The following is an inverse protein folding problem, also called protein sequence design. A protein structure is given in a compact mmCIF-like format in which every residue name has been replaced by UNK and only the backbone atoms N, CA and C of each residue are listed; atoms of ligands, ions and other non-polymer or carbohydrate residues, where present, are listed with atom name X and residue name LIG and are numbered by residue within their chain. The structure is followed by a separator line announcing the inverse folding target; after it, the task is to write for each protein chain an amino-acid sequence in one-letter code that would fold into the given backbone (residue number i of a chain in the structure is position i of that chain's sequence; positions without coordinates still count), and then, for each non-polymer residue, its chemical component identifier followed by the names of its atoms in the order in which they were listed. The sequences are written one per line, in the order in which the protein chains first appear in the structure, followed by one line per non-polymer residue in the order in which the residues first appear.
data_IF_015450162731
#
_entry.id   IF_015450162731
#
_cell.length_a   1.000
_cell.length_b   1.000
_cell.length_c   1.000
_cell.angle_alpha   90.00
_cell.angle_beta   90.00
_cell.angle_gamma   90.00
#
_symmetry.space_group_name_H-M   'P 1'
#
loop_
_entity.id
_entity.type
_entity.pdbx_description
1 polymer ?
#
# COMPACT_ATOMS: atom_id res chain seq x y z
N UNK A 1 -22.74 -35.74 -25.30
CA UNK A 1 -22.32 -34.11 -25.24
C UNK A 1 -22.15 -32.96 -24.69
N UNK A 2 -23.39 -32.61 -23.89
CA UNK A 2 -22.65 -31.68 -22.65
C UNK A 2 -21.59 -31.90 -21.89
N UNK A 3 -21.03 -33.04 -21.74
CA UNK A 3 -19.62 -32.67 -20.48
C UNK A 3 -18.44 -32.07 -21.03
N UNK A 4 -18.26 -32.36 -22.35
CA UNK A 4 -17.14 -31.67 -23.41
C UNK A 4 -17.03 -30.35 -23.96
N UNK A 5 -18.45 -29.89 -23.42
CA UNK A 5 -18.40 -27.94 -23.63
C UNK A 5 -18.29 -27.91 -22.23
N UNK A 6 -18.31 -28.53 -20.79
CA UNK A 6 -18.02 -27.82 -20.41
C UNK A 6 -16.93 -27.56 -19.23
N UNK A 7 -16.16 -28.90 -19.65
CA UNK A 7 -14.39 -28.90 -19.47
C UNK A 7 -13.94 -27.61 -20.72
N UNK A 8 -14.35 -27.36 -21.74
CA UNK A 8 -13.50 -26.58 -22.55
C UNK A 8 -14.05 -25.28 -22.11
N UNK A 9 -15.43 -24.85 -21.36
CA UNK A 9 -15.72 -23.91 -20.78
C UNK A 9 -14.72 -23.03 -19.56
N UNK A 10 -14.19 -24.22 -18.95
CA UNK A 10 -13.69 -24.61 -17.37
C UNK A 10 -12.27 -23.89 -17.61
N UNK A 11 -11.85 -24.65 -18.62
CA UNK A 11 -10.33 -24.43 -18.88
C UNK A 11 -9.92 -23.08 -19.28
N UNK A 12 -10.86 -22.53 -20.84
CA UNK A 12 -10.77 -21.14 -21.13
C UNK A 12 -11.12 -20.27 -20.09
N UNK A 13 -12.27 -20.02 -19.00
CA UNK A 13 -12.12 -19.20 -17.77
C UNK A 13 -10.86 -19.56 -16.93
N UNK A 14 -10.09 -20.60 -16.88
CA UNK A 14 -8.66 -20.60 -15.90
C UNK A 14 -7.51 -20.11 -16.77
N UNK A 15 -7.87 -19.89 -18.08
CA UNK A 15 -6.39 -19.53 -19.15
C UNK A 15 -6.83 -17.91 -19.04
N UNK A 16 -8.31 -16.98 -18.74
CA UNK A 16 -8.41 -16.13 -18.92
C UNK A 16 -7.62 -15.59 -17.30
N UNK A 17 -7.94 -16.26 -16.83
CA UNK A 17 -7.73 -15.79 -15.13
C UNK A 17 -5.92 -16.04 -14.95
N UNK A 18 -5.56 -16.69 -15.79
CA UNK A 18 -4.05 -17.00 -15.37
C UNK A 18 -3.32 -15.68 -16.19
N UNK A 19 -3.81 -15.01 -17.44
CA UNK A 19 -3.75 -13.98 -18.04
C UNK A 19 -3.97 -13.13 -17.04
N UNK A 20 -4.94 -12.67 -16.47
CA UNK A 20 -5.00 -11.35 -15.53
C UNK A 20 -4.68 -11.06 -14.27
N UNK A 21 -4.28 -12.77 -13.52
CA UNK A 21 -3.26 -12.90 -12.46
C UNK A 21 -1.77 -12.58 -12.80
N UNK A 22 -1.23 -12.81 -14.12
CA UNK A 22 0.22 -12.23 -14.84
C UNK A 22 0.62 -10.88 -14.89
N UNK A 23 -0.88 -10.21 -15.70
CA UNK A 23 -0.78 -8.84 -15.52
C UNK A 23 -0.32 -8.07 -14.26
N UNK A 24 -1.72 -8.41 -13.25
CA UNK A 24 -1.65 -7.87 -11.83
C UNK A 24 -0.34 -8.13 -11.30
N UNK A 25 0.93 -9.50 -11.35
CA UNK A 25 2.16 -9.26 -10.69
C UNK A 25 2.87 -8.27 -11.65
N UNK A 26 2.41 -8.58 -12.61
CA UNK A 26 3.55 -7.09 -13.51
C UNK A 26 3.55 -5.81 -12.90
N UNK A 27 2.02 -5.60 -12.88
CA UNK A 27 2.10 -4.42 -12.67
C UNK A 27 2.24 -4.01 -10.95
N UNK A 28 2.22 -5.26 -10.09
CA UNK A 28 2.33 -5.22 -8.40
C UNK A 28 4.28 -4.51 -8.35
N UNK A 29 4.95 -5.51 -9.48
CA UNK A 29 6.42 -5.91 -9.47
C UNK A 29 7.00 -3.76 -10.32
N UNK A 30 5.73 -3.43 -11.33
CA UNK A 30 6.19 -1.96 -11.57
C UNK A 30 6.06 -0.73 -10.16
N UNK A 31 5.32 -1.13 -9.22
CA UNK A 31 5.14 -0.47 -8.08
C UNK A 31 6.15 -0.41 -7.16
N UNK A 32 6.55 -1.98 -6.75
CA UNK A 32 7.39 -2.31 -5.95
C UNK A 32 8.72 -1.55 -6.73
N UNK A 33 8.89 -1.63 -7.60
CA UNK A 33 10.46 -1.18 -8.21
C UNK A 33 10.71 0.82 -7.91
N UNK A 34 9.24 1.52 -7.94
CA UNK A 34 9.32 2.83 -8.15
C UNK A 34 9.13 2.99 -6.69
N UNK A 35 8.35 2.14 -5.83
CA UNK A 35 8.33 2.27 -4.63
C UNK A 35 8.43 1.57 -3.56
N UNK A 36 9.49 1.00 -3.73
CA UNK A 36 10.12 -0.16 -3.08
C UNK A 36 9.39 -0.64 -1.40
N UNK A 37 8.78 0.52 -0.61
CA UNK A 37 8.69 0.31 0.55
C UNK A 37 6.98 0.34 1.01
N UNK A 38 5.94 0.92 0.10
CA UNK A 38 5.27 1.07 -0.50
C UNK A 38 4.43 0.13 -0.41
N UNK A 39 3.15 -0.79 0.13
CA UNK A 39 2.54 -1.55 -0.22
C UNK A 39 1.90 -1.12 -1.76
N UNK A 40 1.74 -1.91 -2.39
CA UNK A 40 1.36 -2.06 -3.98
C UNK A 40 0.22 -1.99 -4.30
N UNK A 41 -0.41 -2.65 -3.34
CA UNK A 41 -2.18 -2.30 -2.81
C UNK A 41 -2.64 -0.54 -2.98
N UNK A 42 -1.56 -0.24 -1.75
CA UNK A 42 -1.92 1.33 -1.83
C UNK A 42 -1.86 2.16 -2.82
N UNK A 43 -0.38 1.64 -3.61
CA UNK A 43 -0.07 2.45 -4.72
C UNK A 43 -1.10 2.71 -5.89
N UNK A 44 -1.53 0.95 -6.14
CA UNK A 44 -2.61 0.63 -7.01
C UNK A 44 -3.98 1.54 -6.71
N UNK A 45 -4.34 1.42 -5.68
CA UNK A 45 -5.79 1.78 -5.47
C UNK A 45 -5.43 3.64 -5.53
N UNK A 46 -4.20 4.46 -5.12
CA UNK A 46 -4.03 5.53 -5.14
C UNK A 46 -3.84 6.02 -6.58
N UNK A 47 -3.33 5.46 -7.53
CA UNK A 47 -3.11 5.34 -8.95
C UNK A 47 -4.78 5.34 -9.53
N UNK A 48 -5.52 4.62 -9.31
CA UNK A 48 -6.81 4.26 -9.75
C UNK A 48 -7.77 6.04 -9.69
N UNK A 49 -8.02 6.04 -8.13
CA UNK A 49 -8.21 7.36 -7.50
C UNK A 49 -7.83 8.24 -8.10
N UNK A 50 -6.25 8.70 -8.09
CA UNK A 50 -5.96 9.75 -9.06
C UNK A 50 -6.39 9.90 -10.45
N UNK A 51 -6.45 8.97 -11.20
CA UNK A 51 -7.05 9.03 -12.57
C UNK A 51 -8.72 8.86 -12.50
N UNK A 52 -9.76 8.36 -11.74
CA UNK A 52 -11.33 8.40 -12.03
C UNK A 52 -11.90 9.68 -11.82
N UNK A 53 -11.16 11.03 -10.60
CA UNK A 53 -11.86 12.16 -10.24
C UNK A 53 -10.65 13.13 -10.47
N UNK A 54 -9.94 13.45 -12.16
CA UNK A 54 -8.77 14.25 -11.84
C UNK A 54 -8.76 15.61 -11.38
N UNK A 55 -10.44 15.72 -11.42
CA UNK A 55 -10.31 17.17 -11.32
C UNK A 55 -10.48 17.62 -9.74
N UNK A 56 -10.92 16.76 -9.17
CA UNK A 56 -11.56 16.73 -7.79
C UNK A 56 -9.98 16.31 -6.59
N UNK A 57 -9.26 15.12 -7.76
CA UNK A 57 -7.83 15.37 -7.24
C UNK A 57 -6.84 15.79 -7.51
N UNK A 58 -6.97 16.65 -8.41
CA UNK A 58 -5.20 17.40 -9.21
C UNK A 58 -4.70 18.38 -8.41
N UNK A 59 -5.50 18.50 -7.17
CA UNK A 59 -4.54 19.55 -5.94
C UNK A 59 -4.33 19.04 -4.40
N UNK A 60 -5.12 18.30 -4.15
CA UNK A 60 -5.59 17.64 -3.12
C UNK A 60 -5.05 16.54 -2.81
N UNK A 61 -5.38 15.28 -3.51
CA UNK A 61 -5.49 13.94 -3.47
C UNK A 61 -6.32 13.42 -2.53
N UNK A 62 -6.71 12.33 -2.83
CA UNK A 62 -7.80 11.36 -1.95
C UNK A 62 -7.46 11.59 -0.53
N UNK A 63 -8.21 11.05 0.59
CA UNK A 63 -8.01 11.15 1.64
C UNK A 63 -7.75 9.46 2.55
N UNK A 64 -6.47 9.08 2.80
CA UNK A 64 -6.30 8.07 3.58
C UNK A 64 -5.82 7.55 4.76
N UNK A 65 -6.31 6.27 5.47
CA UNK A 65 -5.48 6.68 6.79
C UNK A 65 -3.81 5.67 6.68
N UNK A 66 -2.60 6.52 6.71
CA UNK A 66 -1.63 5.86 6.14
C UNK A 66 -0.69 5.65 7.26
N UNK A 67 -0.02 4.64 7.35
CA UNK A 67 1.05 3.71 8.13
C UNK A 67 1.88 3.77 7.95
N UNK A 68 3.16 4.40 8.44
CA UNK A 68 4.60 4.14 8.63
C UNK A 68 5.27 3.61 9.55
N UNK A 69 6.22 2.40 8.74
CA UNK A 69 6.75 1.25 9.93
C UNK A 69 7.77 2.22 9.81
N UNK A 70 8.57 2.14 10.88
CA UNK A 70 9.99 2.14 11.16
C UNK A 70 11.09 1.31 11.46
N UNK A 71 12.33 1.17 11.09
CA UNK A 71 13.55 1.00 12.04
C UNK A 71 13.27 1.17 13.56
N UNK A 72 13.67 -0.13 14.56
CA UNK A 72 13.77 -0.36 15.76
C UNK A 72 14.81 0.60 15.80
N UNK A 73 14.90 1.67 17.13
CA UNK A 73 15.68 2.25 17.65
C UNK A 73 16.01 3.71 16.94
N UNK A 74 15.27 4.13 15.97
CA UNK A 74 15.25 5.47 15.52
C UNK A 74 14.55 6.48 16.17
N UNK A 75 15.18 7.77 16.38
CA UNK A 75 14.41 8.69 16.94
C UNK A 75 13.48 8.30 16.74
N UNK A 76 12.01 7.96 17.43
CA UNK A 76 11.03 8.84 17.28
C UNK A 76 10.54 10.34 17.42
N UNK A 77 10.95 11.19 17.80
CA UNK A 77 10.56 12.58 17.47
C UNK A 77 11.37 13.16 16.30
N UNK A 78 12.45 12.78 15.85
CA UNK A 78 12.62 12.92 13.79
C UNK A 78 11.62 12.09 13.53
N UNK A 79 11.20 11.11 13.46
CA UNK A 79 10.68 10.23 12.57
C UNK A 79 9.25 11.10 12.29
N UNK A 80 8.54 11.62 13.66
CA UNK A 80 6.67 12.52 14.14
C UNK A 80 7.47 13.78 12.93
N UNK A 81 8.47 14.34 13.27
CA UNK A 81 8.70 15.70 12.54
C UNK A 81 9.05 15.57 11.29
N UNK A 82 9.59 14.28 10.70
CA UNK A 82 9.46 14.32 9.27
C UNK A 82 8.17 13.84 8.41
N UNK A 83 7.68 13.35 9.16
CA UNK A 83 6.05 12.84 8.44
C UNK A 83 5.50 13.95 9.12
N UNK A 84 5.26 14.93 9.92
CA UNK A 84 4.57 16.00 9.94
C UNK A 84 4.96 16.97 8.70
N UNK A 85 6.78 16.92 8.85
CA UNK A 85 6.83 18.17 7.62
C UNK A 85 6.63 17.45 6.28
N UNK A 86 6.37 16.40 5.67
CA UNK A 86 6.17 15.36 4.17
C UNK A 86 4.53 15.60 4.38
N UNK A 87 3.40 15.49 5.39
CA UNK A 87 2.34 15.22 5.16
C UNK A 87 1.48 16.67 5.89
N UNK A 88 1.65 16.93 6.46
CA UNK A 88 0.67 18.30 7.10
C UNK A 88 0.82 18.11 8.80
N UNK A 89 0.07 16.91 8.57
CA UNK A 89 -0.42 15.99 9.92
C UNK A 89 0.34 15.51 10.69
N UNK A 90 -0.06 15.79 12.26
CA UNK A 90 0.80 15.45 13.09
C UNK A 90 0.11 13.60 13.28
N UNK A 91 1.37 12.73 12.99
CA UNK A 91 1.03 11.09 13.21
C UNK A 91 0.40 11.24 14.77
N UNK A 92 0.00 9.94 15.02
CA UNK A 92 -0.49 9.12 16.02
C UNK A 92 1.06 8.03 16.06
N UNK A 93 1.55 7.93 17.21
CA UNK A 93 2.52 7.31 17.75
C UNK A 93 2.06 5.63 18.23
N UNK A 94 3.03 4.74 17.74
CA UNK A 94 2.29 3.13 18.33
C UNK A 94 3.56 2.34 18.61
N UNK A 95 3.64 1.72 19.18
CA UNK A 95 4.33 0.25 19.19
C UNK A 95 6.02 1.04 19.51
N UNK A 96 5.87 1.61 20.33
CA UNK A 96 6.92 2.57 21.36
C UNK A 96 8.00 3.18 20.27
N UNK A 97 6.95 4.01 19.35
CA UNK A 97 7.45 4.83 17.97
C UNK A 97 8.42 4.10 17.07
N UNK A 98 7.61 2.92 16.75
CA UNK A 98 7.89 2.34 15.50
C UNK A 98 6.64 2.11 14.55
N UNK A 99 5.61 2.74 14.76
CA UNK A 99 4.45 2.51 14.10
C UNK A 99 3.69 4.25 13.63
N UNK A 100 3.60 5.01 12.96
CA UNK A 100 2.65 5.83 13.54
C UNK A 100 1.80 5.74 12.32
N UNK A 101 0.82 6.84 12.81
CA UNK A 101 -0.48 6.87 11.58
C UNK A 101 -1.07 7.94 11.46
N UNK A 102 -1.77 8.60 10.21
CA UNK A 102 -1.87 9.75 9.84
C UNK A 102 -3.21 9.60 8.81
N UNK A 103 -3.81 10.37 8.77
CA UNK A 103 -4.60 10.49 8.24
C UNK A 103 -4.94 11.95 7.09
N UNK A 104 -4.25 11.54 6.31
CA UNK A 104 -4.24 12.97 5.22
C UNK A 104 -4.77 12.36 3.62
N UNK A 105 -4.54 13.38 3.28
CA UNK A 105 -4.44 13.64 2.06
C UNK A 105 -3.27 13.38 1.10
N UNK A 106 -3.39 11.93 0.77
CA UNK A 106 -2.46 11.44 -0.28
C UNK A 106 -2.20 11.77 -1.66
N UNK A 107 -0.87 11.88 -2.27
CA UNK A 107 -0.79 12.27 -3.89
C UNK A 107 0.79 11.49 -3.79
N UNK A 108 1.18 10.82 -4.88
CA UNK A 108 1.99 10.10 -5.39
C UNK A 108 3.31 10.89 -5.24
N UNK A 109 3.44 12.20 -4.82
CA UNK A 109 4.66 13.00 -4.87
C UNK A 109 4.35 12.70 -3.03
N UNK A 110 3.89 12.81 -1.98
CA UNK A 110 3.65 12.65 -0.29
C UNK A 110 4.36 10.81 -0.30
N UNK A 111 3.64 10.11 -1.19
CA UNK A 111 4.27 9.16 -1.07
C UNK A 111 5.62 8.50 -1.42
N UNK A 112 6.05 9.42 -2.69
CA UNK A 112 7.75 9.22 -2.78
C UNK A 112 8.16 9.86 -1.56
N UNK A 113 8.26 11.18 -1.24
CA UNK A 113 8.65 11.86 0.06
C UNK A 113 8.88 10.61 0.89
N UNK A 114 8.02 10.09 1.82
CA UNK A 114 8.16 8.78 2.55
C UNK A 114 8.38 7.64 1.75
N UNK A 115 8.80 7.16 1.16
CA UNK A 115 9.24 6.22 0.54
C UNK A 115 10.83 6.33 0.69
N UNK A 116 11.47 7.32 0.58
CA UNK A 116 12.66 7.86 0.36
C UNK A 116 13.06 8.15 1.40
N UNK A 117 12.80 7.73 2.79
CA UNK A 117 13.35 8.15 3.96
C UNK A 117 14.32 7.01 4.44
N UNK A 118 15.05 6.86 5.18
CA UNK A 118 16.18 6.04 5.50
C UNK A 118 15.48 4.91 6.76
N UNK A 119 14.30 5.75 6.84
CA UNK A 119 14.74 4.89 8.39
C UNK A 119 12.88 4.29 7.97
N UNK A 120 12.27 5.11 7.46
CA UNK A 120 11.24 3.83 7.08
C UNK A 120 11.30 2.52 6.48
N UNK A 121 10.79 1.44 7.20
CA UNK A 121 10.95 -0.19 6.43
C UNK A 121 9.76 0.06 5.30
N UNK A 122 8.12 0.12 5.60
CA UNK A 122 7.20 0.02 4.96
C UNK A 122 5.93 1.06 4.74
N UNK A 123 5.24 1.43 4.07
CA UNK A 123 4.06 2.20 4.23
C UNK A 123 3.12 1.25 3.74
N UNK A 124 1.99 1.92 4.69
CA UNK A 124 0.49 0.98 4.12
C UNK A 124 -0.25 2.12 4.00
N UNK A 125 -1.96 1.54 4.07
CA UNK A 125 -2.55 2.69 4.21
C UNK A 125 -4.04 2.57 3.27
N UNK A 126 -5.33 2.44 3.60
CA UNK A 126 -5.96 2.62 3.14
C UNK A 126 -7.20 3.44 2.87
N UNK A 127 -8.23 4.03 2.00
CA UNK A 127 -8.92 4.97 1.48
C UNK A 127 -9.97 4.70 2.60
N UNK A 128 -9.77 6.15 3.09
CA UNK A 128 -10.92 6.44 3.79
C UNK A 128 -12.06 7.49 3.96
N UNK A 129 -11.90 8.21 2.40
CA UNK A 129 -12.82 9.19 2.03
C UNK A 129 -12.75 10.30 2.57
N UNK A 130 -13.79 10.92 3.56
CA UNK A 130 -13.73 11.85 4.38
C UNK A 130 -13.54 11.55 5.67
N UNK A 131 -14.05 10.50 6.10
CA UNK A 131 -14.22 10.21 7.66
C UNK A 131 -12.67 10.14 8.29
N UNK A 132 -12.42 10.82 9.28
CA UNK A 132 -11.58 10.50 10.24
C UNK A 132 -11.25 9.31 10.80
N UNK A 133 -9.97 8.33 10.57
CA UNK A 133 -9.58 7.50 11.18
C UNK A 133 -9.72 7.51 12.71
N UNK A 134 -9.64 6.68 13.35
CA UNK A 134 -9.90 6.52 14.89
C UNK A 134 -8.70 5.76 15.41
N UNK A 135 -7.90 5.15 14.54
CA UNK A 135 -6.54 4.37 15.06
C UNK A 135 -5.98 3.85 13.63
N UNK A 136 -5.03 3.08 14.20
CA UNK A 136 -4.68 1.83 13.06
C UNK A 136 -5.59 1.06 12.13
N UNK A 137 -5.78 1.12 11.30
CA UNK A 137 -7.32 0.40 10.74
C UNK A 137 -7.14 -1.36 10.59
N UNK A 138 -5.58 -1.87 10.55
CA UNK A 138 -5.25 -3.20 10.74
C UNK A 138 -4.50 -3.56 12.14
N UNK A 139 -5.27 -4.56 12.47
CA UNK A 139 -4.43 -5.11 13.63
C UNK A 139 -3.67 -6.40 13.21
N UNK A 140 -3.06 -5.94 12.60
CA UNK A 140 -2.07 -6.33 12.17
C UNK A 140 -0.47 -6.31 12.75
N UNK A 141 -0.67 -6.76 13.79
CA UNK A 141 0.44 -6.51 15.23
C UNK A 141 1.94 -7.15 14.27
N UNK A 142 2.11 -6.90 12.85
CA UNK A 142 3.34 -7.83 12.02
C UNK A 142 3.30 -7.45 10.76
N UNK A 143 3.88 -6.40 10.44
CA UNK A 143 4.45 -6.04 9.18
C UNK A 143 5.34 -7.17 8.98
N UNK A 144 6.63 -7.38 9.64
CA UNK A 144 7.10 -8.77 9.37
C UNK A 144 6.31 -10.17 9.03
N UNK A 145 5.51 -10.20 9.47
CA UNK A 145 4.66 -11.43 8.88
C UNK A 145 4.14 -11.44 7.87
N UNK A 146 3.51 -10.04 7.41
CA UNK A 146 2.99 -9.60 6.11
C UNK A 146 4.13 -10.44 4.81
N UNK A 147 5.15 -9.53 5.38
CA UNK A 147 6.40 -9.00 4.38
C UNK A 147 6.93 -10.70 3.78
N UNK A 148 7.53 -11.34 5.22
CA UNK A 148 7.34 -13.15 5.12
C UNK A 148 6.31 -13.93 3.98
N UNK A 149 4.87 -13.44 4.58
CA UNK A 149 4.15 -14.19 3.69
C UNK A 149 4.08 -13.79 2.19
N UNK A 150 4.28 -12.46 1.67
CA UNK A 150 4.82 -12.50 0.54
C UNK A 150 5.94 -13.11 -0.45
N UNK A 151 7.06 -12.84 0.49
CA UNK A 151 8.24 -13.31 0.16
C UNK A 151 8.11 -15.36 0.34
N UNK A 152 7.31 -15.96 0.99
CA UNK A 152 7.49 -16.96 1.35
C UNK A 152 6.41 -17.65 0.13
N UNK A 153 5.45 -16.61 -0.66
CA UNK A 153 4.94 -16.97 -1.73
C UNK A 153 5.81 -16.88 -2.85
N UNK A 154 6.39 -16.27 -2.60
CA UNK A 154 7.55 -15.32 -4.46
C UNK A 154 8.32 -16.92 -4.28
N UNK A 155 8.72 -17.57 -3.23
CA UNK A 155 9.45 -19.00 -3.13
C UNK A 155 9.00 -20.48 -3.83
N UNK A 156 7.78 -20.20 -2.97
CA UNK A 156 6.72 -21.51 -3.63
C UNK A 156 6.04 -21.29 -5.59
N UNK A 157 6.40 -20.30 -5.61
CA UNK A 157 6.21 -19.90 -7.34
C UNK A 157 7.36 -20.53 -8.14
N UNK A 158 8.59 -20.65 -7.56
CA UNK A 158 9.91 -20.63 -8.39
C UNK A 158 9.75 -22.45 -8.20
#
# INVERSE_FOLDING_TARGET
MVCRYWLEMESKAFYELQGLRNQKEKIEASYSQIFPKADPYLVHDLVLRMYQDPVKNKNKGPMYTVEVFTKVGTDSQKCKDHILATTGTVPGIYDKGTHYVTHMRLTLEILKKLNDFDFVLGIMGDYSGSNPSMGPMHDFGDFEKRRQAVDDRKKNIS
#
